data_IF_267862881743
#
_entry.id   IF_267862881743
#
_cell.length_a   1.000
_cell.length_b   1.000
_cell.length_c   1.000
_cell.angle_alpha   90.00
_cell.angle_beta   90.00
_cell.angle_gamma   90.00
#
_symmetry.space_group_name_H-M   'P 1'
#
loop_
_entity.id
_entity.type
_entity.pdbx_description
1 polymer ?
#
# COMPACT_ATOMS: atom_id res chain seq x y z
N UNK A 1 2.48 20.96 -5.09
CA UNK A 1 2.57 20.07 -3.53
C UNK A 1 3.32 18.85 -3.49
N UNK A 2 4.46 18.37 -2.83
CA UNK A 2 5.09 17.47 -3.21
C UNK A 2 3.94 16.18 -1.78
N UNK A 3 4.29 14.91 -1.51
CA UNK A 3 3.32 14.01 -0.83
C UNK A 3 4.07 14.35 0.42
N UNK A 4 5.35 14.73 0.54
CA UNK A 4 5.72 15.24 1.66
C UNK A 4 4.67 16.26 2.80
N UNK A 5 4.55 17.39 1.90
CA UNK A 5 3.84 18.46 1.87
C UNK A 5 2.55 18.34 2.56
N UNK A 6 1.71 17.24 1.69
CA UNK A 6 0.22 17.06 1.95
C UNK A 6 0.12 16.23 3.04
N UNK A 7 1.56 15.22 3.43
CA UNK A 7 1.14 14.87 4.51
C UNK A 7 1.60 15.57 6.17
N UNK A 8 2.26 16.70 5.60
CA UNK A 8 2.46 18.02 6.89
C UNK A 8 1.36 18.83 7.23
N UNK A 9 0.39 18.82 5.86
CA UNK A 9 -0.87 19.62 6.55
C UNK A 9 -2.03 18.56 6.98
N UNK A 10 -1.83 17.21 6.20
CA UNK A 10 -2.96 16.58 6.98
C UNK A 10 -2.98 16.18 8.48
N UNK A 11 -1.85 16.07 9.15
CA UNK A 11 -1.10 15.84 9.87
C UNK A 11 -1.57 17.50 10.88
N UNK A 12 -1.38 18.48 10.23
CA UNK A 12 -1.83 19.79 10.90
C UNK A 12 -3.37 19.51 11.49
N UNK A 13 -3.98 19.42 10.65
CA UNK A 13 -5.78 18.85 10.97
C UNK A 13 -6.01 18.20 11.54
N UNK A 14 -5.41 17.35 12.13
CA UNK A 14 -5.68 16.51 13.47
C UNK A 14 -5.86 14.96 12.84
N UNK A 15 -5.88 14.84 11.31
CA UNK A 15 -5.98 13.48 11.09
C UNK A 15 -4.88 12.61 11.39
N UNK A 16 -4.79 12.49 12.75
CA UNK A 16 -3.66 11.34 12.97
C UNK A 16 -4.42 10.10 12.40
N UNK A 17 -4.59 9.51 11.68
CA UNK A 17 -5.41 8.32 10.58
C UNK A 17 -4.11 7.45 10.81
N UNK A 18 -4.18 6.15 11.71
CA UNK A 18 -2.72 5.28 11.43
C UNK A 18 -3.00 5.21 10.20
N UNK A 19 -1.87 6.36 9.60
CA UNK A 19 -1.19 6.63 8.74
C UNK A 19 -0.88 5.55 7.90
N UNK A 20 -1.29 4.46 6.83
CA UNK A 20 -0.68 3.41 5.71
C UNK A 20 0.82 3.98 5.53
N UNK A 21 1.74 3.14 6.19
CA UNK A 21 2.98 3.42 6.26
C UNK A 21 3.32 2.48 5.52
N UNK A 22 2.99 1.82 4.56
CA UNK A 22 3.41 0.79 3.33
C UNK A 22 4.42 1.05 2.80
N UNK A 23 5.49 0.08 2.86
CA UNK A 23 6.92 0.78 2.12
C UNK A 23 6.89 -0.63 1.14
N UNK A 24 7.03 -0.67 -0.19
CA UNK A 24 6.98 -1.53 -1.21
C UNK A 24 8.58 -1.63 -1.87
N UNK A 25 9.33 -2.51 -1.67
CA UNK A 25 10.77 -2.59 -2.45
C UNK A 25 10.42 -3.70 -3.59
N UNK A 26 11.29 -3.08 -4.35
CA UNK A 26 11.02 -3.93 -5.70
C UNK A 26 12.31 -4.25 -6.12
N UNK A 27 12.94 -5.81 -6.51
CA UNK A 27 13.85 -5.79 -6.92
C UNK A 27 14.87 -5.68 -5.53
N UNK A 28 14.92 -5.37 -4.42
CA UNK A 28 15.78 -5.02 -3.21
C UNK A 28 15.65 -5.01 -2.39
N UNK A 29 16.29 -6.23 -1.11
CA UNK A 29 17.70 -6.26 -0.84
C UNK A 29 17.84 -7.18 -2.58
N UNK A 30 16.96 -7.92 -2.88
CA UNK A 30 17.08 -9.17 -3.42
C UNK A 30 16.51 -8.79 -4.93
N UNK A 31 17.53 -9.09 -6.13
CA UNK A 31 16.61 -9.46 -7.03
C UNK A 31 15.63 -10.19 -7.46
N UNK A 32 14.31 -9.72 -8.11
CA UNK A 32 12.86 -10.88 -8.24
C UNK A 32 12.20 -11.04 -6.39
N UNK A 33 12.79 -10.54 -5.89
CA UNK A 33 11.93 -10.12 -4.97
C UNK A 33 11.06 -9.00 -4.74
N UNK A 34 9.79 -9.09 -4.11
CA UNK A 34 9.23 -7.75 -3.63
C UNK A 34 8.88 -7.97 -1.89
N UNK A 35 9.53 -6.57 -1.45
CA UNK A 35 9.60 -6.68 0.12
C UNK A 35 8.93 -5.47 0.65
N UNK A 36 8.04 -6.07 1.36
CA UNK A 36 6.73 -5.21 1.84
C UNK A 36 6.76 -5.26 3.41
N UNK A 37 7.04 -3.22 3.57
CA UNK A 37 6.38 -3.51 5.42
C UNK A 37 5.29 -2.66 5.70
N UNK A 38 4.57 -3.10 6.45
CA UNK A 38 3.50 -2.26 7.04
C UNK A 38 4.04 -1.42 8.36
N UNK A 39 3.83 -0.49 8.66
CA UNK A 39 4.00 0.10 10.50
C UNK A 39 2.23 0.31 11.00
N UNK A 40 1.90 -1.29 11.52
CA UNK A 40 1.05 -0.96 12.66
C UNK A 40 1.50 -0.12 14.02
N UNK A 41 1.26 -1.18 14.80
CA UNK A 41 1.42 -1.01 16.07
C UNK A 41 3.14 -1.35 16.04
N UNK A 42 3.85 -2.28 15.52
CA UNK A 42 4.82 -2.62 15.44
C UNK A 42 4.82 -3.13 13.47
N UNK A 43 6.44 -3.04 13.54
CA UNK A 43 6.79 -3.25 11.53
C UNK A 43 6.48 -4.33 10.89
N UNK A 44 5.38 -4.63 10.38
CA UNK A 44 5.22 -5.94 9.80
C UNK A 44 5.89 -6.51 8.68
N UNK A 45 6.86 -7.29 8.03
CA UNK A 45 7.64 -7.21 6.75
C UNK A 45 7.21 -8.99 6.32
N UNK A 46 7.41 -9.10 4.87
CA UNK A 46 7.33 -10.07 4.21
C UNK A 46 8.14 -9.83 3.00
N UNK A 47 8.40 -11.04 2.31
CA UNK A 47 8.70 -11.21 1.17
C UNK A 47 8.26 -11.99 0.32
N UNK A 48 8.29 -11.56 -1.15
CA UNK A 48 7.61 -12.53 -2.03
C UNK A 48 8.26 -12.79 -3.30
N UNK A 49 8.18 -13.21 -4.43
CA UNK A 49 8.50 -13.58 -5.68
C UNK A 49 7.52 -11.89 -6.39
N UNK A 50 8.64 -11.46 -7.12
CA UNK A 50 8.05 -10.57 -7.68
C UNK A 50 6.57 -11.11 -8.32
N UNK A 51 5.85 -10.10 -8.29
CA UNK A 51 4.04 -10.95 -9.25
C UNK A 51 4.58 -10.61 -10.55
N UNK A 52 3.85 -11.18 -11.16
CA UNK A 52 3.48 -11.48 -12.59
C UNK A 52 1.89 -11.36 -12.68
N UNK A 53 1.77 -9.81 -14.05
CA UNK A 53 0.54 -9.37 -14.24
C UNK A 53 0.25 -10.00 -15.62
N UNK A 54 -1.24 -10.56 -15.61
CA UNK A 54 -1.57 -10.89 -17.36
C UNK A 54 -2.17 -9.38 -17.44
N UNK A 55 -1.54 -7.87 -18.31
CA UNK A 55 -2.02 -7.13 -18.48
C UNK A 55 -2.65 -7.40 -19.95
N UNK A 56 -3.79 -6.59 -20.12
CA UNK A 56 -4.71 -6.38 -20.79
C UNK A 56 -4.79 -5.12 -21.68
N UNK A 57 -4.22 -4.96 -22.67
CA UNK A 57 -4.20 -3.49 -23.53
C UNK A 57 -5.79 -2.94 -24.09
N UNK A 58 -6.06 -1.86 -23.54
CA UNK A 58 -7.44 -1.81 -24.53
C UNK A 58 -7.14 -0.29 -25.13
N UNK A 59 -7.93 0.23 -26.13
CA UNK A 59 -7.87 1.51 -27.35
C UNK A 59 -7.95 2.84 -26.37
N UNK A 60 -8.16 2.85 -24.72
CA UNK A 60 -8.09 4.09 -24.79
C UNK A 60 -6.80 4.74 -24.60
N UNK A 61 -6.65 6.22 -24.51
CA UNK A 61 -5.49 6.51 -24.11
C UNK A 61 -5.82 8.06 -23.17
N UNK A 62 -4.78 8.61 -23.06
CA UNK A 62 -5.06 9.90 -21.91
C UNK A 62 -3.76 10.50 -21.75
N UNK A 63 -3.06 11.55 -21.31
CA UNK A 63 -2.56 12.64 -21.01
C UNK A 63 -2.08 12.85 -19.82
N UNK A 64 -1.72 12.43 -19.14
CA UNK A 64 -0.66 12.45 -17.53
C UNK A 64 0.78 12.85 -17.76
N UNK A 65 0.83 14.56 -16.54
CA UNK A 65 2.23 14.86 -16.57
C UNK A 65 2.68 15.07 -17.63
N UNK A 66 2.47 15.36 -18.87
CA UNK A 66 2.43 15.82 -20.51
C UNK A 66 2.63 14.50 -21.16
N UNK A 67 3.05 13.42 -20.72
CA UNK A 67 3.22 12.05 -21.34
C UNK A 67 1.75 11.44 -22.03
N UNK A 68 1.93 10.68 -23.25
CA UNK A 68 0.80 9.87 -23.66
C UNK A 68 0.80 8.45 -22.96
N UNK A 69 -0.35 8.32 -22.67
CA UNK A 69 -0.24 6.92 -21.80
C UNK A 69 -1.34 6.30 -21.95
N UNK A 70 -1.17 5.29 -22.22
CA UNK A 70 -2.38 4.17 -22.73
C UNK A 70 -2.70 2.93 -21.72
N UNK A 71 -4.31 2.80 -21.80
CA UNK A 71 -4.71 2.21 -20.18
C UNK A 71 -4.61 0.43 -20.58
N UNK A 72 -4.07 -0.03 -19.41
CA UNK A 72 -4.22 -1.99 -19.35
C UNK A 72 -4.94 -2.00 -17.94
N UNK A 73 -5.36 -2.92 -18.31
CA UNK A 73 -6.42 -3.53 -17.05
C UNK A 73 -5.58 -5.35 -16.94
N UNK A 74 -5.34 -5.89 -15.36
CA UNK A 74 -5.30 -6.65 -14.94
C UNK A 74 -6.01 -7.24 -13.91
N UNK A 75 -6.18 -8.66 -13.37
CA UNK A 75 -6.78 -9.11 -12.27
C UNK A 75 -5.86 -9.49 -11.00
N UNK A 76 -5.46 -9.11 -10.24
CA UNK A 76 -4.44 -9.48 -9.22
C UNK A 76 -5.02 -9.59 -7.60
N UNK A 77 -5.31 -11.00 -6.92
CA UNK A 77 -5.19 -11.29 -5.97
C UNK A 77 -6.84 -10.43 -5.50
N UNK A 78 -7.71 -10.94 -6.18
CA UNK A 78 -8.89 -10.65 -6.02
C UNK A 78 -9.92 -9.37 -6.55
N UNK A 79 -8.37 -8.27 -6.90
CA UNK A 79 -9.11 -7.17 -7.21
C UNK A 79 -8.36 -7.39 -8.47
N UNK A 80 -9.31 -6.00 -9.69
CA UNK A 80 -9.21 -5.91 -10.70
C UNK A 80 -8.97 -4.32 -10.76
N UNK A 81 -7.48 -4.32 -11.55
CA UNK A 81 -6.83 -3.09 -12.02
C UNK A 81 -6.92 -2.56 -12.63
N UNK A 82 -7.18 -1.29 -13.07
CA UNK A 82 -6.96 0.14 -14.24
C UNK A 82 -5.55 0.61 -14.04
N UNK A 83 -4.53 0.54 -15.40
CA UNK A 83 -3.62 1.57 -15.35
C UNK A 83 -3.44 2.12 -16.46
N UNK A 84 -2.67 2.96 -16.34
CA UNK A 84 -2.65 4.20 -17.59
C UNK A 84 -0.79 4.37 -17.12
N UNK A 85 -0.05 3.84 -18.48
CA UNK A 85 0.97 3.68 -18.85
C UNK A 85 1.51 4.33 -20.17
N UNK A 86 2.76 5.09 -19.98
CA UNK A 86 3.38 5.78 -20.87
C UNK A 86 5.24 5.25 -21.00
N UNK A 87 5.03 4.30 -22.73
CA UNK A 87 5.94 4.24 -23.32
C UNK A 87 7.28 5.34 -23.27
N UNK A 88 7.03 6.25 -23.50
CA UNK A 88 8.41 7.59 -23.08
C UNK A 88 9.15 7.32 -22.13
N UNK A 89 8.42 6.73 -21.00
CA UNK A 89 9.33 6.23 -19.93
C UNK A 89 9.98 4.82 -19.97
N UNK A 90 10.52 4.10 -20.39
CA UNK A 90 11.19 2.53 -20.87
C UNK A 90 11.29 2.38 -19.62
N UNK A 91 11.01 2.61 -18.66
CA UNK A 91 11.11 1.75 -17.19
C UNK A 91 9.65 0.88 -16.71
N UNK A 92 9.67 -0.37 -16.81
CA UNK A 92 8.55 -1.64 -16.32
C UNK A 92 8.30 -1.41 -15.07
N UNK A 93 7.77 -0.19 -14.46
CA UNK A 93 7.50 -0.42 -13.35
C UNK A 93 6.42 0.75 -12.94
N UNK A 94 5.99 0.92 -11.50
CA UNK A 94 4.72 1.47 -11.06
C UNK A 94 4.20 2.09 -9.48
N UNK A 95 3.30 2.08 -8.86
CA UNK A 95 3.02 2.00 -8.13
C UNK A 95 2.55 0.61 -6.61
N UNK A 96 2.81 1.05 -6.03
CA UNK A 96 2.57 -0.54 -5.30
C UNK A 96 3.42 -1.68 -5.42
N UNK A 97 3.43 -2.58 -6.19
CA UNK A 97 3.65 -3.96 -6.49
C UNK A 97 3.55 -4.12 -8.11
N UNK A 98 2.60 -2.85 -8.84
CA UNK A 98 2.22 -2.94 -10.26
C UNK A 98 3.60 -2.94 -10.77
N UNK A 99 3.80 -3.85 -11.84
CA UNK A 99 4.84 -3.17 -13.09
C UNK A 99 4.76 -4.14 -14.29
N UNK A 100 5.04 -4.21 -15.13
CA UNK A 100 5.34 -5.45 -16.44
C UNK A 100 4.49 -4.91 -17.18
N UNK A 101 3.92 -3.62 -17.55
CA UNK A 101 4.07 -2.82 -18.46
C UNK A 101 4.96 -2.38 -19.41
N UNK A 102 4.65 -2.16 -20.79
CA UNK A 102 6.43 -1.73 -21.53
C UNK A 102 6.30 -0.17 -21.24
N UNK A 103 6.53 0.07 -20.17
CA UNK A 103 6.64 1.57 -19.81
C UNK A 103 6.22 1.84 -18.39
N UNK A 104 6.37 3.13 -17.88
CA UNK A 104 6.34 3.57 -16.84
C UNK A 104 4.77 3.55 -15.99
N UNK A 105 4.03 3.31 -15.37
CA UNK A 105 2.66 3.37 -14.96
C UNK A 105 2.48 4.50 -14.00
N UNK A 106 2.21 5.68 -14.50
CA UNK A 106 1.59 7.03 -14.25
C UNK A 106 0.61 6.97 -12.93
N UNK A 107 -0.38 6.22 -13.39
CA UNK A 107 -1.81 6.04 -13.02
C UNK A 107 -1.99 4.95 -12.79
N UNK A 108 -3.07 4.35 -11.15
CA UNK A 108 -3.71 3.33 -11.32
C UNK A 108 -4.28 2.80 -9.83
N UNK A 109 -5.71 2.16 -10.42
CA UNK A 109 -6.61 2.29 -9.87
C UNK A 109 -7.26 1.06 -9.70
N UNK A 110 -8.23 0.46 -8.68
CA UNK A 110 -8.80 -0.51 -8.40
C UNK A 110 -10.42 -0.62 -9.23
N UNK A 111 -10.97 -1.39 -9.49
CA UNK A 111 -12.37 -1.04 -10.11
C UNK A 111 -13.31 -0.29 -8.87
N UNK A 112 -13.05 -0.61 -7.74
CA UNK A 112 -13.93 -0.18 -6.89
C UNK A 112 -13.82 0.85 -6.45
N UNK A 113 -12.69 1.71 -6.89
CA UNK A 113 -11.89 3.00 -6.30
C UNK A 113 -11.86 3.13 -4.68
N UNK A 114 -11.64 2.09 -4.49
CA UNK A 114 -10.65 2.16 -2.98
C UNK A 114 -8.84 2.44 -2.58
N UNK A 115 -8.54 1.89 -3.89
CA UNK A 115 -6.94 2.43 -4.14
C UNK A 115 -6.81 3.15 -5.51
N UNK A 116 -5.93 4.15 -4.82
CA UNK A 116 -5.78 5.06 -6.59
C UNK A 116 -4.47 5.59 -5.98
N UNK A 117 -3.37 5.48 -7.23
CA UNK A 117 -2.58 6.10 -7.20
C UNK A 117 -2.17 7.31 -8.58
N UNK A 118 -2.13 8.23 -8.52
CA UNK A 118 -1.85 9.33 -9.50
C UNK A 118 -0.15 9.92 -9.17
N UNK A 119 0.65 9.94 -10.23
CA UNK A 119 1.65 10.65 -10.34
C UNK A 119 1.43 12.06 -10.63
N UNK A 120 2.20 12.63 -9.59
CA UNK A 120 1.88 14.07 -9.69
C UNK A 120 3.28 14.96 -9.93
N UNK A 121 4.72 14.00 -9.78
CA UNK A 121 5.78 14.93 -10.46
C UNK A 121 6.92 13.70 -10.61
N UNK A 122 7.72 13.70 -11.43
CA UNK A 122 9.03 13.09 -11.68
C UNK A 122 10.28 14.06 -11.06
N UNK A 123 11.10 13.12 -10.75
CA UNK A 123 12.42 14.07 -10.21
C UNK A 123 13.79 12.91 -10.44
N UNK A 124 14.45 13.38 -10.94
CA UNK A 124 16.01 12.73 -11.43
C UNK A 124 16.69 13.24 -9.77
N UNK A 125 16.28 13.94 -8.78
CA UNK A 125 17.23 14.15 -8.05
C UNK A 125 17.33 13.49 -6.95
N UNK A 126 18.32 12.14 -6.57
CA UNK A 126 18.25 11.71 -5.82
C UNK A 126 19.43 11.80 -5.09
N UNK A 127 18.77 12.32 -4.02
CA UNK A 127 19.41 12.93 -2.44
C UNK A 127 19.87 11.45 -1.44
N UNK A 128 19.57 10.72 -1.00
CA UNK A 128 18.89 9.98 -0.44
C UNK A 128 19.02 8.45 -1.33
N UNK A 129 19.98 7.61 -0.91
CA UNK A 129 20.06 6.01 -1.09
C UNK A 129 19.05 5.26 -0.39
N UNK A 130 18.36 4.13 -1.12
CA UNK A 130 17.01 3.20 -0.91
C UNK A 130 17.91 2.01 0.18
N UNK A 131 17.10 2.44 0.90
CA UNK A 131 17.29 2.07 2.72
C UNK A 131 16.15 0.92 3.35
N UNK A 132 16.11 -0.62 3.12
CA UNK A 132 15.20 -1.21 4.05
C UNK A 132 15.86 -0.99 5.55
N UNK A 133 14.33 -0.56 6.31
CA UNK A 133 14.91 0.00 7.64
C UNK A 133 14.25 -1.65 8.30
N UNK A 134 15.27 -2.48 8.35
CA UNK A 134 14.37 -4.06 9.50
C UNK A 134 14.57 -4.09 10.62
N UNK A 135 15.44 -3.34 11.16
CA UNK A 135 15.42 -3.27 12.85
C UNK A 135 14.35 -3.27 13.39
N UNK A 136 13.89 -4.16 14.05
CA UNK A 136 12.53 -4.71 14.65
C UNK A 136 11.39 -4.85 14.18
N UNK A 137 11.74 -5.22 12.74
CA UNK A 137 10.27 -6.19 11.74
C UNK A 137 10.16 -7.25 12.74
N UNK A 138 8.97 -7.87 12.44
CA UNK A 138 8.32 -8.88 12.90
C UNK A 138 7.89 -9.87 11.60
N UNK A 139 8.90 -10.40 11.00
CA UNK A 139 8.44 -11.31 9.59
C UNK A 139 7.21 -12.05 9.69
N UNK A 140 6.53 -11.87 8.77
CA UNK A 140 5.38 -12.71 8.38
C UNK A 140 5.45 -12.98 7.04
N UNK A 141 4.19 -13.50 6.69
CA UNK A 141 3.86 -14.13 5.00
C UNK A 141 2.53 -12.72 4.61
N UNK A 142 2.44 -12.68 3.09
CA UNK A 142 1.53 -11.85 2.80
C UNK A 142 0.07 -12.23 3.02
N UNK A 143 -0.07 -13.23 3.14
CA UNK A 143 -2.02 -13.66 4.00
C UNK A 143 -1.54 -13.29 5.68
N UNK A 144 -0.64 -13.76 6.26
CA UNK A 144 -0.99 -12.85 7.54
C UNK A 144 -0.91 -11.60 7.71
N UNK A 145 0.05 -11.53 6.86
CA UNK A 145 0.16 -10.06 6.67
C UNK A 145 -1.27 -9.18 6.76
N UNK A 146 -2.00 -9.96 5.71
CA UNK A 146 -3.58 -9.33 5.11
C UNK A 146 -4.34 -9.80 6.37
N UNK A 147 -4.36 -11.04 7.02
CA UNK A 147 -4.73 -10.91 8.14
C UNK A 147 -5.40 -10.46 9.24
N UNK A 148 -3.87 -9.76 9.45
CA UNK A 148 -3.78 -8.94 10.68
C UNK A 148 -4.31 -7.35 10.41
N UNK A 149 -4.09 -7.10 9.35
CA UNK A 149 -4.86 -5.70 8.92
C UNK A 149 -6.32 -6.00 8.62
N UNK A 150 -7.13 -6.75 8.21
CA UNK A 150 -8.30 -7.41 7.91
C UNK A 150 -8.58 -7.67 9.67
N UNK A 151 -8.26 -8.17 10.74
CA UNK A 151 -8.24 -7.64 12.14
C UNK A 151 -8.55 -6.48 12.43
N UNK A 152 -7.22 -6.06 12.43
CA UNK A 152 -6.98 -4.83 13.03
C UNK A 152 -8.51 -3.80 12.81
N UNK A 153 -9.16 -4.00 11.90
CA UNK A 153 -9.80 -3.03 10.67
C UNK A 153 -11.52 -4.05 11.56
N UNK A 154 -11.61 -5.04 11.67
CA UNK A 154 -12.68 -5.56 12.49
C UNK A 154 -13.09 -5.78 13.73
N UNK A 155 -11.68 -6.40 14.24
CA UNK A 155 -11.49 -6.35 15.93
C UNK A 155 -10.49 -5.83 16.84
N UNK A 156 -9.92 -4.29 16.97
CA UNK A 156 -8.95 -4.18 17.76
C UNK A 156 -8.43 -4.10 18.42
N UNK A 157 -9.20 -5.04 19.87
CA UNK A 157 -8.74 -5.84 20.98
C UNK A 157 -8.13 -6.30 20.65
N UNK A 158 -8.65 -7.74 19.54
CA UNK A 158 -8.09 -9.27 19.27
C UNK A 158 -7.11 -9.30 18.45
N UNK A 159 -6.96 -7.90 17.36
CA UNK A 159 -5.73 -7.34 17.28
C UNK A 159 -4.74 -6.96 18.26
N UNK A 160 -4.91 -6.24 19.07
CA UNK A 160 -3.76 -6.12 20.04
C UNK A 160 -3.59 -7.16 21.02
N UNK A 161 -4.57 -8.29 21.45
CA UNK A 161 -4.36 -9.01 21.79
C UNK A 161 -3.16 -10.63 21.39
N UNK A 162 -3.19 -10.17 20.10
CA UNK A 162 -2.64 -11.13 19.31
C UNK A 162 -0.98 -10.58 19.07
N UNK A 163 -0.78 -9.27 18.99
CA UNK A 163 0.50 -8.61 19.17
C UNK A 163 1.13 -8.82 20.10
N UNK A 164 0.44 -8.14 21.38
CA UNK A 164 0.99 -8.07 22.78
C UNK A 164 0.68 -9.49 24.01
N UNK A 165 -0.19 -10.13 23.41
CA UNK A 165 -0.77 -11.45 24.25
C UNK A 165 -1.28 -10.89 25.45
N UNK A 166 -1.99 -9.61 25.72
CA UNK A 166 -2.81 -8.70 26.64
C UNK A 166 -3.81 -7.98 25.75
N UNK A 167 -5.07 -8.20 26.05
CA UNK A 167 -6.20 -7.26 26.03
C UNK A 167 -6.18 -6.16 26.53
N UNK A 168 -6.32 -5.02 25.45
CA UNK A 168 -6.55 -3.80 25.99
C UNK A 168 -7.50 -3.56 27.11
N UNK A 169 -7.83 -2.84 27.88
CA UNK A 169 -8.79 -1.63 28.53
C UNK A 169 -9.05 -0.94 27.92
N UNK A 170 -10.29 -0.53 27.93
CA UNK A 170 -10.79 0.99 27.12
C UNK A 170 -11.32 1.67 28.69
N UNK A 171 -11.17 3.67 28.73
CA UNK A 171 -11.71 3.83 29.60
C UNK A 171 -12.75 4.90 28.91
N UNK A 172 -13.54 6.01 29.66
CA UNK A 172 -14.16 6.56 28.90
C UNK A 172 -13.61 7.82 29.83
N UNK A 173 -14.02 8.98 28.83
CA UNK A 173 -13.99 10.55 29.68
C UNK A 173 -13.33 10.52 31.01
N UNK A 174 -14.67 9.92 31.73
CA UNK A 174 -15.01 9.64 33.10
C UNK A 174 -13.91 8.98 34.11
N UNK A 175 -13.44 7.84 33.31
CA UNK A 175 -12.30 6.93 33.73
C UNK A 175 -13.03 5.77 33.93
N UNK A 176 -14.38 5.10 33.81
CA UNK A 176 -14.89 4.15 33.62
C UNK A 176 -14.77 3.37 32.64
N UNK A 177 -14.69 1.64 33.27
CA UNK A 177 -14.37 0.96 31.59
C UNK A 177 -15.42 0.80 31.37
N UNK A 178 -15.02 0.95 29.66
CA UNK A 178 -15.95 0.80 28.38
C UNK A 178 -15.57 -0.08 27.23
N UNK A 179 -16.18 -0.54 26.14
CA UNK A 179 -15.97 -1.19 24.80
C UNK A 179 -15.36 -0.22 23.81
N UNK A 180 -14.34 -0.79 23.17
CA UNK A 180 -14.02 0.28 21.81
C UNK A 180 -15.22 0.20 20.75
N UNK A 181 -16.05 1.18 20.31
CA UNK A 181 -16.98 1.15 19.13
C UNK A 181 -16.24 1.33 18.41
N UNK A 182 -15.24 0.69 17.68
CA UNK A 182 -14.57 0.74 16.20
C UNK A 182 -15.34 0.26 15.14
N UNK A 183 -16.04 0.91 14.23
CA UNK A 183 -16.53 0.76 13.48
C UNK A 183 -15.83 1.19 11.94
N UNK A 184 -14.66 0.49 12.20
CA UNK A 184 -13.58 0.60 11.08
C UNK A 184 -13.51 0.09 10.46
N UNK A 185 -13.95 0.48 8.82
CA UNK A 185 -13.81 -0.88 8.00
C UNK A 185 -12.05 -0.55 6.80
N UNK A 186 -11.26 -1.34 7.07
CA UNK A 186 -10.24 -1.63 6.51
C UNK A 186 -10.70 -2.23 4.95
N UNK A 187 -10.34 -1.34 3.85
CA UNK A 187 -9.93 -1.62 2.63
C UNK A 187 -8.83 -2.97 2.11
N UNK A 188 -9.02 -3.73 2.24
CA UNK A 188 -7.21 -4.70 1.48
C UNK A 188 -7.29 -4.54 0.01
N UNK A 189 -5.93 -4.51 0.18
CA UNK A 189 -5.12 -4.30 -0.87
C UNK A 189 -4.86 -5.37 -1.94
N UNK A 190 -5.08 -6.25 -1.16
CA UNK A 190 -4.59 -7.86 -1.62
C UNK A 190 -5.99 -8.61 -1.08
N UNK A 191 -6.67 -9.78 -1.76
CA UNK A 191 -7.33 -10.74 -1.20
C UNK A 191 -6.94 -12.30 -1.45
N UNK A 192 -6.65 -12.82 -0.22
CA UNK A 192 -6.69 -13.92 -0.12
C UNK A 192 -7.72 -15.04 -0.10
N UNK A 193 -7.87 -16.20 -1.21
CA UNK A 193 -8.26 -17.43 -1.36
C UNK A 193 -9.17 -17.85 0.37
N UNK A 194 -9.43 -17.60 0.91
CA UNK A 194 -10.47 -18.37 2.55
C UNK A 194 -9.33 -19.93 2.53
#
# INVERSE_FOLDING_TARGET
QNAYEIRAEKKKEGLTGFGESTCVLKNFPDKGKVTVTEQVVETLLYEENMPKFSWKLTNKDTTILGYKCFEATTTYRGRTWRAFYTPDIPISEGPWKLCGLPGLILFAADSLNQFCYEGVGMTNDVKHPIALKTKKCRKCNAKEMANMLSLLSKDLDEFFYRLTGAKPQHFDASGKPTKLDASFTACLKEEFDK
#
